data_IF_377619126090
#
_entry.id   IF_377619126090
#
_cell.length_a   1.000
_cell.length_b   1.000
_cell.length_c   1.000
_cell.angle_alpha   90.00
_cell.angle_beta   90.00
_cell.angle_gamma   90.00
#
_symmetry.space_group_name_H-M   'P 1'
#
loop_
_entity.id
_entity.type
_entity.pdbx_description
1 polymer ?
#
# COMPACT_ATOMS: atom_id res chain seq x y z
N UNK A 1 7.72 6.52 -19.92
CA UNK A 1 7.91 8.03 -19.20
C UNK A 1 9.32 8.09 -18.69
N UNK A 2 10.63 9.05 -18.95
CA UNK A 2 11.47 9.07 -18.22
C UNK A 2 11.42 9.43 -16.56
N UNK A 3 11.79 8.69 -15.38
CA UNK A 3 11.39 9.46 -14.26
C UNK A 3 11.61 10.63 -13.57
N UNK A 4 10.60 11.39 -13.26
CA UNK A 4 11.12 12.68 -12.59
C UNK A 4 11.73 12.82 -10.89
N UNK A 5 12.88 13.62 -11.37
CA UNK A 5 13.81 13.33 -9.90
C UNK A 5 13.33 14.99 -9.01
N UNK A 6 13.06 14.83 -7.41
CA UNK A 6 13.00 15.91 -6.91
C UNK A 6 13.98 15.98 -6.03
N UNK A 7 14.78 16.94 -6.17
CA UNK A 7 15.65 16.86 -4.47
C UNK A 7 14.97 18.16 -3.44
N UNK A 8 16.01 18.08 -2.54
CA UNK A 8 15.09 18.64 -1.31
C UNK A 8 15.54 20.03 -1.31
N UNK A 9 16.70 20.58 -1.96
CA UNK A 9 16.85 22.05 -2.46
C UNK A 9 15.86 22.48 -3.85
N UNK A 10 15.81 21.71 -4.00
CA UNK A 10 14.19 22.02 -5.35
C UNK A 10 12.77 22.05 -4.83
N UNK A 11 12.49 22.18 -3.24
CA UNK A 11 11.87 21.80 -2.75
C UNK A 11 10.70 22.87 -2.97
N UNK A 12 10.70 24.50 -2.91
CA UNK A 12 10.11 24.76 -3.15
C UNK A 12 9.16 25.17 -4.68
N UNK A 13 10.52 25.27 -5.37
CA UNK A 13 10.09 24.78 -7.12
C UNK A 13 8.85 24.05 -7.00
N UNK A 14 8.98 22.68 -6.75
CA UNK A 14 7.82 21.60 -6.46
C UNK A 14 6.66 21.94 -5.48
N UNK A 15 6.80 22.98 -4.61
CA UNK A 15 5.37 23.17 -4.05
C UNK A 15 4.59 24.23 -5.00
N UNK A 16 5.33 25.06 -5.93
CA UNK A 16 4.90 25.70 -6.97
C UNK A 16 4.50 24.97 -8.16
N UNK A 17 5.40 23.78 -8.39
CA UNK A 17 4.23 23.01 -9.68
C UNK A 17 3.64 22.13 -9.11
N UNK A 18 3.14 21.69 -7.80
CA UNK A 18 2.01 21.08 -7.29
C UNK A 18 0.78 21.88 -7.00
N UNK A 19 1.08 23.31 -6.90
CA UNK A 19 -0.18 24.26 -6.94
C UNK A 19 -0.66 24.85 -8.31
N UNK A 20 0.03 24.78 -9.90
CA UNK A 20 -0.20 24.36 -10.73
C UNK A 20 -0.93 22.93 -11.76
N UNK A 21 -0.25 22.37 -11.01
CA UNK A 21 -0.62 20.91 -11.64
C UNK A 21 -1.98 20.16 -11.00
N UNK A 22 -2.82 19.81 -11.68
CA UNK A 22 -4.30 19.46 -12.02
C UNK A 22 -4.25 17.70 -11.76
N UNK A 23 -5.41 16.85 -10.94
CA UNK A 23 -5.92 15.82 -11.24
C UNK A 23 -4.58 14.60 -10.61
N UNK A 24 -4.33 13.76 -10.77
CA UNK A 24 -3.49 12.68 -9.92
C UNK A 24 -1.64 13.44 -9.82
N UNK A 25 -1.22 14.30 -10.77
CA UNK A 25 0.14 14.75 -10.88
C UNK A 25 0.15 15.81 -9.79
N UNK A 26 -0.99 16.52 -9.58
CA UNK A 26 -1.24 17.45 -8.09
C UNK A 26 -0.81 16.55 -7.16
N UNK A 27 -1.81 15.41 -6.69
CA UNK A 27 -1.78 14.12 -5.81
C UNK A 27 -0.14 13.55 -5.76
N UNK A 28 0.58 13.32 -6.39
CA UNK A 28 1.92 12.66 -6.53
C UNK A 28 2.83 14.14 -6.00
N UNK A 29 2.65 14.98 -6.38
CA UNK A 29 3.53 16.01 -5.95
C UNK A 29 2.93 16.29 -4.44
N UNK A 30 1.75 16.93 -3.87
CA UNK A 30 1.92 16.73 -2.37
C UNK A 30 2.01 15.69 -1.77
N UNK A 31 1.99 14.23 -2.17
CA UNK A 31 2.76 13.12 -1.63
C UNK A 31 4.30 13.46 -1.25
N UNK A 32 4.88 13.89 -2.71
CA UNK A 32 6.06 13.92 -2.58
C UNK A 32 6.49 14.95 -1.23
N UNK A 33 5.71 16.50 -1.28
CA UNK A 33 6.22 17.52 -0.98
C UNK A 33 5.95 16.83 0.92
N UNK A 34 4.74 16.09 1.07
CA UNK A 34 4.47 15.49 2.29
C UNK A 34 6.29 14.63 3.75
N UNK A 35 6.63 13.89 2.11
CA UNK A 35 7.75 13.32 2.80
C UNK A 35 8.72 14.18 2.99
N UNK A 36 9.17 15.10 2.25
CA UNK A 36 10.23 16.08 2.55
C UNK A 36 10.07 17.02 3.70
N UNK A 37 8.84 17.58 3.97
CA UNK A 37 8.79 17.77 5.24
C UNK A 37 8.51 17.18 6.18
N UNK A 38 7.71 15.97 6.42
CA UNK A 38 7.88 15.28 7.49
C UNK A 38 9.58 14.61 7.61
N UNK A 39 10.24 14.56 6.54
CA UNK A 39 11.90 13.90 7.21
C UNK A 39 12.51 15.22 6.45
N UNK A 40 14.09 15.08 7.24
CA UNK A 40 15.03 15.88 7.50
C UNK A 40 15.92 15.44 6.19
N UNK A 41 16.02 13.93 6.72
CA UNK A 41 17.06 13.32 5.89
C UNK A 41 16.91 12.79 4.48
N UNK A 42 15.94 12.89 3.95
CA UNK A 42 15.56 13.08 2.52
C UNK A 42 16.49 14.09 1.83
N UNK A 43 17.35 13.48 0.83
CA UNK A 43 17.36 13.87 -0.10
C UNK A 43 17.13 14.20 -1.63
N UNK A 44 16.49 13.27 -2.27
CA UNK A 44 15.85 13.61 -3.23
C UNK A 44 15.07 11.89 -3.21
N UNK A 45 13.07 12.63 -4.26
CA UNK A 45 12.90 11.50 -4.26
C UNK A 45 12.35 11.19 -5.86
N UNK A 46 12.94 10.22 -6.16
CA UNK A 46 12.73 9.47 -7.61
C UNK A 46 11.09 9.20 -7.99
N UNK A 47 10.55 9.57 -9.13
CA UNK A 47 9.06 9.16 -9.33
C UNK A 47 9.19 8.36 -10.28
N UNK A 48 8.75 7.42 -10.30
CA UNK A 48 7.77 6.21 -11.04
C UNK A 48 6.87 6.22 -10.91
N UNK A 49 6.24 6.20 -12.61
CA UNK A 49 4.69 6.04 -12.85
C UNK A 49 4.31 4.78 -13.06
N UNK A 50 4.04 3.39 -12.56
CA UNK A 50 3.49 2.46 -12.82
C UNK A 50 1.99 1.63 -12.88
N UNK A 51 1.62 1.52 -14.37
CA UNK A 51 0.26 0.33 -14.40
C UNK A 51 -1.03 1.08 -12.67
N UNK A 52 -0.96 1.75 -12.81
CA UNK A 52 -2.16 2.73 -12.08
C UNK A 52 -1.66 3.19 -10.44
N UNK A 53 -0.65 2.67 -10.80
CA UNK A 53 0.26 3.34 -8.92
C UNK A 53 1.28 4.31 -8.95
N UNK A 54 1.90 4.79 -7.92
CA UNK A 54 3.40 5.26 -8.20
C UNK A 54 4.02 4.70 -6.84
N UNK A 55 5.41 4.83 -7.58
CA UNK A 55 6.73 4.41 -6.43
C UNK A 55 7.59 5.44 -6.61
N UNK A 56 8.00 5.46 -5.37
CA UNK A 56 8.85 6.53 -5.50
C UNK A 56 10.54 6.02 -4.61
N UNK A 57 10.96 6.03 -5.25
CA UNK A 57 12.78 5.48 -4.74
C UNK A 57 12.76 6.93 -4.49
N UNK A 58 13.08 6.86 -2.88
CA UNK A 58 13.74 7.97 -2.09
C UNK A 58 14.62 7.45 -1.33
N UNK A 59 15.94 8.49 -1.60
CA UNK A 59 17.02 8.49 -0.89
C UNK A 59 17.56 9.21 0.13
N UNK A 60 17.94 8.28 1.30
CA UNK A 60 18.21 8.96 2.33
C UNK A 60 19.83 9.68 2.41
N UNK A 61 20.39 10.59 3.58
CA UNK A 61 22.00 11.53 3.56
C UNK A 61 22.53 10.13 3.62
N UNK A 62 22.74 9.33 3.89
CA UNK A 62 23.09 8.33 4.28
C UNK A 62 23.64 7.30 3.55
N UNK A 63 22.78 7.76 2.12
CA UNK A 63 22.79 6.70 0.97
C UNK A 63 22.26 5.99 0.85
N UNK A 64 21.24 5.34 1.91
CA UNK A 64 20.40 4.30 1.61
C UNK A 64 19.36 4.86 1.09
N UNK A 65 18.62 3.97 0.40
CA UNK A 65 17.64 4.21 -0.38
C UNK A 65 15.91 3.10 -0.05
N UNK A 66 15.14 3.85 0.14
CA UNK A 66 13.31 3.34 0.36
C UNK A 66 12.51 3.31 -1.25
N UNK A 67 11.75 1.97 -1.38
CA UNK A 67 10.73 2.31 -2.21
C UNK A 67 9.55 2.43 -1.46
N UNK A 68 8.85 3.76 -1.81
CA UNK A 68 7.28 3.96 -1.13
C UNK A 68 6.63 3.64 -2.75
N UNK A 69 5.79 2.74 -2.12
CA UNK A 69 4.57 3.00 -2.91
C UNK A 69 3.42 3.88 -2.53
N UNK A 70 2.89 4.32 -3.66
CA UNK A 70 1.27 5.50 -2.72
C UNK A 70 0.64 5.03 -3.80
N UNK A 71 -0.72 4.33 -3.02
CA UNK A 71 -2.27 4.17 -3.16
C UNK A 71 -2.73 5.40 -3.28
N UNK A 72 -3.50 6.27 -3.74
CA UNK A 72 -4.32 7.70 -3.50
C UNK A 72 -5.57 6.82 -3.33
N UNK A 73 -6.60 7.68 -2.14
CA UNK A 73 -7.61 7.51 -1.96
C UNK A 73 -8.67 6.98 -3.26
N UNK A 74 -9.59 6.21 -3.53
CA UNK A 74 -10.28 6.69 -4.83
C UNK A 74 -11.93 6.09 -4.25
N UNK A 75 -12.61 7.24 -4.50
CA UNK A 75 -14.58 6.47 -3.94
C UNK A 75 -14.40 6.33 -2.49
N UNK A 76 -13.71 7.09 -1.76
CA UNK A 76 -13.53 6.46 -0.12
C UNK A 76 -12.61 5.07 0.26
N UNK A 77 -12.35 4.62 -0.55
CA UNK A 77 -11.69 3.37 -0.43
C UNK A 77 -9.98 3.37 -1.39
N UNK A 78 -9.64 2.28 -0.36
CA UNK A 78 -8.15 2.28 -1.42
C UNK A 78 -8.13 1.08 -1.87
N UNK A 79 -7.89 1.07 -2.99
CA UNK A 79 -7.42 -0.32 -4.05
C UNK A 79 -5.91 -0.84 -4.19
N UNK A 80 -5.83 -1.94 -3.15
CA UNK A 80 -4.49 -2.16 -2.61
C UNK A 80 -4.33 -3.38 -3.83
N UNK A 81 -4.63 -3.90 -4.51
CA UNK A 81 -4.59 -5.14 -5.05
C UNK A 81 -5.08 -5.86 -6.00
N UNK A 82 -5.10 -6.77 -6.84
CA UNK A 82 -6.20 -7.24 -7.78
C UNK A 82 -5.49 -8.77 -7.94
N UNK A 83 -6.28 -9.73 -7.61
CA UNK A 83 -5.57 -11.20 -7.32
C UNK A 83 -6.71 -12.26 -8.43
N UNK A 84 -6.11 -12.88 -8.99
CA UNK A 84 -6.90 -13.59 -10.34
C UNK A 84 -6.66 -15.13 -9.48
N UNK A 85 -7.85 -15.55 -8.50
CA UNK A 85 -7.06 -17.04 -7.52
C UNK A 85 -7.73 -17.86 -8.09
N UNK A 86 -8.23 -18.05 -9.59
CA UNK A 86 -8.04 -19.32 -10.60
C UNK A 86 -6.86 -19.29 -11.68
N UNK A 87 -6.30 -18.51 -11.50
CA UNK A 87 -4.79 -18.42 -12.39
C UNK A 87 -4.09 -19.18 -11.50
N UNK A 88 -3.94 -19.04 -10.19
CA UNK A 88 -3.36 -19.70 -8.94
C UNK A 88 -3.32 -21.31 -9.01
N UNK A 89 -2.40 -21.96 -9.77
CA UNK A 89 -2.45 -23.98 -9.62
C UNK A 89 -2.15 -24.29 -8.18
N UNK A 90 -2.55 -25.01 -7.52
CA UNK A 90 -1.42 -25.26 -6.46
C UNK A 90 -2.14 -27.13 -6.53
N UNK A 91 -1.04 -27.55 -6.65
CA UNK A 91 -1.09 -28.75 -7.36
C UNK A 91 -2.14 -29.09 -8.99
N UNK A 92 -3.15 -29.74 -8.59
CA UNK A 92 -4.24 -29.93 -9.61
C UNK A 92 -5.48 -29.09 -8.96
N UNK A 93 -5.39 -28.30 -8.19
CA UNK A 93 -6.60 -27.39 -7.85
C UNK A 93 -5.95 -26.08 -7.82
N UNK A 94 -7.07 -24.86 -7.75
CA UNK A 94 -6.75 -23.67 -7.91
C UNK A 94 -6.63 -23.14 -6.25
N UNK A 95 -6.36 -21.71 -6.20
CA UNK A 95 -6.19 -20.86 -4.69
C UNK A 95 -7.81 -20.72 -4.23
N UNK A 96 -8.58 -20.67 -5.25
CA UNK A 96 -10.07 -20.08 -4.77
C UNK A 96 -10.72 -21.54 -4.68
N UNK A 97 -10.59 -22.62 -5.16
CA UNK A 97 -10.98 -23.44 -4.38
C UNK A 97 -10.52 -24.75 -3.48
N UNK A 98 -9.32 -24.11 -2.91
CA UNK A 98 -8.90 -24.71 -1.38
C UNK A 98 -9.07 -23.16 -0.51
N UNK A 99 -9.26 -21.82 -0.77
CA UNK A 99 -9.86 -21.07 -0.15
C UNK A 99 -11.40 -21.60 0.60
N UNK A 100 -11.55 -21.54 -0.61
CA UNK A 100 -13.53 -21.79 -0.83
C UNK A 100 -13.29 -22.85 0.57
N UNK A 101 -12.77 -24.52 0.66
CA UNK A 101 -12.25 -25.51 0.98
C UNK A 101 -12.16 -25.16 2.75
N UNK A 102 -11.34 -24.31 3.07
CA UNK A 102 -10.83 -23.95 4.28
C UNK A 102 -11.93 -23.63 5.02
N UNK A 103 -12.80 -22.34 4.26
CA UNK A 103 -13.94 -21.67 5.02
C UNK A 103 -15.06 -22.80 5.60
N UNK A 104 -15.24 -23.50 4.85
CA UNK A 104 -16.39 -24.45 4.51
C UNK A 104 -15.88 -25.65 5.90
N UNK A 105 -14.80 -25.96 5.95
CA UNK A 105 -14.12 -26.86 7.10
C UNK A 105 -14.06 -25.98 7.92
N UNK A 106 -13.46 -24.60 8.53
CA UNK A 106 -13.35 -24.77 9.56
C UNK A 106 -13.90 -22.84 10.27
N UNK A 107 -14.55 -22.39 8.80
CA UNK A 107 -14.55 -21.11 9.22
C UNK A 107 -13.59 -19.41 8.87
N UNK A 108 -12.21 -20.78 8.54
CA UNK A 108 -11.28 -19.44 8.73
C UNK A 108 -10.24 -19.83 7.03
N UNK A 109 -9.20 -19.40 7.01
CA UNK A 109 -8.48 -19.87 5.70
C UNK A 109 -7.18 -20.54 6.54
N UNK A 110 -7.04 -21.94 6.31
CA UNK A 110 -5.98 -22.87 6.93
C UNK A 110 -4.72 -22.15 6.72
N UNK A 111 -3.63 -22.51 7.76
CA UNK A 111 -2.03 -22.25 7.78
C UNK A 111 -1.53 -22.25 6.19
N UNK A 112 -1.77 -23.55 5.52
CA UNK A 112 -0.85 -23.52 4.12
C UNK A 112 -1.67 -22.47 3.33
N UNK A 113 -2.96 -22.66 3.14
CA UNK A 113 -3.86 -22.07 1.78
C UNK A 113 -3.27 -20.27 2.26
N UNK A 114 -3.69 -19.94 3.24
CA UNK A 114 -2.52 -18.49 3.69
C UNK A 114 -1.13 -17.90 3.44
N UNK A 115 -0.26 -19.19 3.71
CA UNK A 115 0.53 -18.92 3.03
C UNK A 115 0.70 -19.14 1.36
N UNK A 116 0.33 -20.03 0.59
CA UNK A 116 -0.17 -19.66 -0.70
C UNK A 116 -0.77 -18.30 -1.50
N UNK A 117 -1.05 -17.70 -0.87
CA UNK A 117 -1.69 -16.44 -0.53
C UNK A 117 -1.19 -15.14 -0.67
N UNK A 118 0.21 -15.36 0.36
CA UNK A 118 1.00 -14.36 0.78
C UNK A 118 2.04 -14.71 -0.03
N UNK A 119 2.57 -15.98 -0.36
CA UNK A 119 3.23 -16.32 -1.76
C UNK A 119 2.82 -15.48 -2.91
N UNK A 120 1.11 -15.65 -3.39
CA UNK A 120 1.02 -14.98 -4.69
C UNK A 120 0.74 -13.12 -5.13
N UNK A 121 0.54 -12.76 -3.32
CA UNK A 121 0.72 -11.36 -3.08
C UNK A 121 1.95 -11.11 -3.13
N UNK A 122 3.39 -11.78 -3.02
CA UNK A 122 4.56 -11.40 -3.71
C UNK A 122 4.85 -11.25 -4.81
N UNK A 123 4.30 -11.84 -5.49
CA UNK A 123 4.91 -12.67 -6.55
C UNK A 123 4.27 -11.42 -7.66
N UNK A 124 2.97 -10.97 -6.99
CA UNK A 124 1.88 -9.86 -7.99
C UNK A 124 2.90 -8.69 -7.97
N UNK A 125 3.63 -8.44 -6.66
CA UNK A 125 4.16 -6.98 -6.48
C UNK A 125 5.75 -7.08 -6.59
N UNK A 126 6.20 -8.22 -7.50
CA UNK A 126 7.59 -8.27 -7.71
C UNK A 126 8.78 -8.11 -6.38
N UNK A 127 8.36 -8.67 -5.44
CA UNK A 127 8.87 -9.10 -4.29
C UNK A 127 10.00 -8.00 -3.58
N UNK A 128 9.51 -6.46 -3.82
CA UNK A 128 10.13 -5.59 -3.53
C UNK A 128 9.76 -5.45 -2.03
N UNK A 129 9.96 -5.18 -1.10
CA UNK A 129 10.06 -4.47 0.07
C UNK A 129 10.07 -2.96 -0.53
N UNK A 130 8.58 -3.16 -0.03
CA UNK A 130 8.16 -1.58 -0.27
C UNK A 130 6.95 -0.88 1.43
N UNK A 131 7.42 0.02 1.11
CA UNK A 131 6.53 0.81 2.28
C UNK A 131 4.91 2.21 1.37
N UNK A 132 4.03 1.18 2.04
CA UNK A 132 3.16 1.85 1.67
C UNK A 132 2.50 3.30 2.22
N UNK A 133 2.37 4.12 1.65
CA UNK A 133 1.76 5.27 2.01
C UNK A 133 0.20 5.11 1.06
N UNK A 134 -1.02 5.22 2.03
CA UNK A 134 -2.04 5.53 1.25
C UNK A 134 -2.68 6.94 1.49
N UNK A 135 -2.53 7.13 1.04
CA UNK A 135 -2.67 9.00 0.84
C UNK A 135 -4.39 9.33 0.69
N UNK A 136 -5.18 10.17 1.35
CA UNK A 136 -6.24 10.72 1.24
C UNK A 136 -5.52 12.07 1.41
N UNK A 137 -5.22 12.89 0.07
CA UNK A 137 -5.41 14.12 -0.57
C UNK A 137 -6.41 15.12 -0.36
N UNK A 138 -7.17 14.83 -0.22
CA UNK A 138 -8.88 15.65 0.12
C UNK A 138 -8.21 16.10 1.62
N UNK A 139 -7.94 15.20 2.35
CA UNK A 139 -7.69 15.46 3.68
C UNK A 139 -6.05 15.57 4.53
N UNK A 140 -5.55 15.76 3.56
CA UNK A 140 -4.26 16.01 3.88
C UNK A 140 -3.43 14.81 4.79
N UNK A 141 -4.68 13.13 4.84
CA UNK A 141 -4.10 12.53 5.82
C UNK A 141 -3.34 11.46 5.14
N UNK A 142 -2.15 10.69 5.50
CA UNK A 142 -1.35 9.53 5.20
C UNK A 142 -1.23 8.26 6.20
N UNK A 143 -1.23 7.32 5.55
CA UNK A 143 -1.49 6.61 6.27
C UNK A 143 0.16 5.43 5.62
N UNK A 144 1.00 5.41 7.37
CA UNK A 144 2.33 4.45 6.50
C UNK A 144 2.52 2.82 6.71
N UNK A 145 2.39 2.12 6.22
CA UNK A 145 2.17 0.49 6.47
C UNK A 145 3.34 -0.01 5.80
N UNK A 146 4.19 -0.80 6.53
CA UNK A 146 4.94 -1.95 6.37
C UNK A 146 4.07 -3.12 5.45
N UNK A 147 4.93 -3.70 4.56
CA UNK A 147 4.28 -4.65 3.63
C UNK A 147 3.69 -5.58 4.58
N UNK A 148 4.15 -5.59 5.68
CA UNK A 148 3.45 -7.03 6.45
C UNK A 148 1.77 -6.82 7.14
N UNK A 149 2.04 -5.17 7.33
CA UNK A 149 0.46 -4.73 7.57
C UNK A 149 0.08 -4.90 6.43
N UNK A 150 0.01 -4.36 5.12
CA UNK A 150 -0.82 -4.68 3.99
C UNK A 150 -0.88 -5.71 3.75
N UNK A 151 -0.17 -6.60 3.73
CA UNK A 151 -0.56 -8.54 3.91
C UNK A 151 -1.47 -8.75 4.63
N UNK A 152 -1.72 -8.43 5.91
CA UNK A 152 -2.55 -8.75 6.91
C UNK A 152 -3.75 -8.04 6.52
N UNK A 153 -3.94 -6.82 6.22
CA UNK A 153 -5.69 -6.04 5.62
C UNK A 153 -5.85 -6.57 4.53
N UNK A 154 -4.96 -7.27 3.36
CA UNK A 154 -5.45 -8.14 2.51
C UNK A 154 -6.02 -9.44 3.07
N UNK A 155 -5.24 -9.88 3.99
CA UNK A 155 -5.79 -11.62 4.29
C UNK A 155 -6.99 -11.49 4.91
N UNK A 156 -7.25 -10.35 5.92
CA UNK A 156 -8.17 -9.97 6.63
C UNK A 156 -9.57 -9.63 5.76
N UNK A 157 -9.78 -9.18 4.84
CA UNK A 157 -10.54 -8.63 3.73
C UNK A 157 -11.05 -9.87 2.92
N UNK A 158 -9.95 -10.88 2.58
CA UNK A 158 -10.09 -12.19 1.33
C UNK A 158 -11.16 -12.86 2.91
N UNK A 159 -10.55 -13.69 3.94
CA UNK A 159 -11.23 -14.23 4.74
C UNK A 159 -12.57 -13.66 5.44
N UNK A 160 -12.88 -11.75 5.52
CA UNK A 160 -13.90 -11.50 5.35
C UNK A 160 -15.21 -11.36 4.57
N UNK A 161 -14.72 -11.81 3.23
CA UNK A 161 -15.46 -11.81 1.89
C UNK A 161 -15.63 -13.25 1.61
N UNK A 162 -14.82 -14.22 1.76
CA UNK A 162 -15.43 -15.37 1.38
C UNK A 162 -16.28 -16.22 2.83
N UNK A 163 -15.84 -15.62 3.88
CA UNK A 163 -17.16 -15.68 5.43
C UNK A 163 -18.64 -15.23 4.72
N UNK A 164 -18.41 -14.44 4.12
CA UNK A 164 -19.78 -13.64 3.97
C UNK A 164 -20.60 -14.09 2.38
N UNK A 165 -19.70 -15.24 2.02
CA UNK A 165 -20.61 -15.40 0.96
C UNK A 165 -20.78 -14.83 -0.35
N UNK A 166 -19.15 -13.95 -0.34
CA UNK A 166 -19.17 -12.87 -1.29
C UNK A 166 -18.00 -13.33 -1.98
N UNK A 167 -17.87 -14.95 -2.66
CA UNK A 167 -16.40 -15.39 -3.43
C UNK A 167 -16.74 -14.87 -4.61
N UNK A 168 -15.20 -14.36 -5.16
CA UNK A 168 -14.85 -13.93 -6.63
C UNK A 168 -13.82 -14.69 -6.22
N UNK A 169 -13.44 -15.46 -8.04
CA UNK A 169 -12.35 -15.70 -8.58
C UNK A 169 -11.57 -14.33 -8.67
N UNK A 170 -11.93 -13.61 -9.13
CA UNK A 170 -11.20 -12.28 -9.68
C UNK A 170 -11.56 -11.59 -8.19
N UNK A 171 -10.57 -11.48 -7.64
CA UNK A 171 -10.68 -10.95 -6.10
C UNK A 171 -9.99 -9.62 -6.18
N UNK A 172 -10.61 -8.25 -5.95
CA UNK A 172 -10.09 -6.69 -5.97
C UNK A 172 -10.33 -6.37 -4.10
N UNK A 173 -8.93 -6.00 -4.16
CA UNK A 173 -8.92 -5.87 -2.79
C UNK A 173 -9.21 -4.04 -2.43
N UNK A 174 -9.99 -3.95 -2.06
CA UNK A 174 -10.35 -2.31 -1.87
C UNK A 174 -10.98 -2.01 -0.54
N UNK A 175 -10.08 -1.49 0.23
CA UNK A 175 -10.35 -1.11 1.77
C UNK A 175 -10.98 0.47 1.58
N UNK A 176 -12.26 0.40 2.53
CA UNK A 176 -12.41 1.41 2.85
C UNK A 176 -11.30 2.34 4.08
N UNK A 177 -11.83 3.34 3.90
CA UNK A 177 -11.04 4.87 4.28
C UNK A 177 -11.28 4.35 5.97
N UNK A 178 -11.97 4.52 6.22
CA UNK A 178 -12.67 4.61 7.53
C UNK A 178 -12.09 3.39 8.42
N UNK A 179 -11.96 2.36 7.95
CA UNK A 179 -11.62 1.20 8.12
C UNK A 179 -9.58 1.29 8.32
N UNK A 180 -9.21 1.44 7.22
CA UNK A 180 -7.76 2.04 7.42
C UNK A 180 -7.53 2.88 8.59
N UNK A 181 -8.01 4.02 8.62
CA UNK A 181 -8.21 5.05 9.51
C UNK A 181 -8.14 4.40 11.64
N UNK A 182 -9.05 3.46 11.62
CA UNK A 182 -9.60 2.87 12.44
C UNK A 182 -8.28 1.99 12.94
N UNK A 183 -7.76 1.38 11.91
CA UNK A 183 -6.48 0.28 11.94
C UNK A 183 -5.37 1.17 12.66
N UNK A 184 -5.26 2.33 11.36
CA UNK A 184 -4.08 2.84 12.04
C UNK A 184 -3.83 3.84 13.42
N UNK A 185 -5.19 4.50 13.96
CA UNK A 185 -5.20 4.96 14.87
C UNK A 185 -5.52 3.76 16.21
N UNK A 186 -5.38 2.52 16.41
CA UNK A 186 -5.75 1.69 17.26
C UNK A 186 -3.76 1.48 17.20
N UNK A 187 -3.31 1.05 16.26
CA UNK A 187 -2.22 0.63 16.08
C UNK A 187 -0.88 1.51 16.84
N UNK A 188 -1.29 3.13 16.33
CA UNK A 188 -0.56 4.16 17.02
C UNK A 188 -0.38 4.41 18.58
N UNK A 189 -1.66 3.99 19.01
CA UNK A 189 -2.43 3.68 20.61
C UNK A 189 -1.46 2.74 20.87
N UNK A 190 -1.62 1.55 20.51
CA UNK A 190 -1.23 0.16 21.10
C UNK A 190 0.77 -0.37 21.37
N UNK A 191 1.20 0.96 20.24
CA UNK A 191 2.70 1.29 19.95
C UNK A 191 2.90 2.34 21.17
N UNK A 192 2.10 3.08 21.54
CA UNK A 192 1.97 4.45 22.26
C UNK A 192 3.22 5.24 21.15
N UNK A 193 2.95 5.54 19.58
CA UNK A 193 3.90 6.14 18.75
C UNK A 193 2.82 7.04 18.27
N UNK A 194 3.36 8.36 18.14
CA UNK A 194 2.82 9.10 16.98
C UNK A 194 2.92 8.75 15.89
N UNK A 195 2.45 9.68 14.45
CA UNK A 195 2.74 8.99 13.12
C UNK A 195 4.13 9.65 12.89
N UNK A 196 4.62 10.26 13.29
CA UNK A 196 6.02 11.13 12.77
C UNK A 196 7.07 9.80 13.20
N UNK A 197 6.81 9.60 14.54
CA UNK A 197 7.59 8.28 15.42
C UNK A 197 7.46 7.05 14.38
N UNK A 198 6.42 6.70 13.95
CA UNK A 198 6.30 5.07 12.98
C UNK A 198 6.85 5.84 11.84
N UNK A 199 7.02 6.45 11.62
CA UNK A 199 6.98 7.60 9.94
C UNK A 199 8.91 7.12 10.03
N UNK A 200 9.33 7.55 10.78
CA UNK A 200 10.87 7.54 11.16
C UNK A 200 11.35 6.31 11.69
N UNK A 201 10.69 5.20 12.18
CA UNK A 201 11.14 3.96 12.23
C UNK A 201 10.94 3.31 10.82
N UNK A 202 10.39 3.53 10.15
CA UNK A 202 10.24 2.76 8.81
C UNK A 202 10.74 3.23 7.38
N UNK A 203 11.02 4.69 7.42
CA UNK A 203 11.89 5.29 6.58
C UNK A 203 13.29 5.34 6.49
#
# INVERSE_FOLDING_TARGET
MKPEIIKRQGLRKVCKLAERSEGEKKEIFSAAIKLFRMFDDIECIKIYNEDNDVIFKVRLADNDYRYVKIVFVNNDSFDLINLDFSQRRIGRTNLFNEIIKSIQQSQSIDRQTRIEILNYIDFKRNRKKLIWMLADTAFDTYYILTENMIKDLILEDIEYNFIKNNNQENYSCSIPKFIIHKYWTNMLIRRRKSDYELWKNIL
#
